data_IF_609232127185
#
_entry.id   IF_609232127185
#
_cell.length_a   1.000
_cell.length_b   1.000
_cell.length_c   1.000
_cell.angle_alpha   90.00
_cell.angle_beta   90.00
_cell.angle_gamma   90.00
#
_symmetry.space_group_name_H-M   'P 1'
#
loop_
_entity.id
_entity.type
_entity.pdbx_description
1 polymer ?
#
# COMPACT_ATOMS: atom_id res chain seq x y z
N UNK A 1 -11.43 11.77 -16.05
CA UNK A 1 -11.80 9.86 -16.71
C UNK A 1 -10.72 10.01 -17.41
N UNK A 2 -10.13 8.69 -17.67
CA UNK A 2 -9.02 8.23 -18.69
C UNK A 2 -9.64 7.47 -19.83
N UNK A 3 -10.30 8.92 -20.62
CA UNK A 3 -10.46 8.46 -22.10
C UNK A 3 -9.16 7.87 -22.74
N UNK A 4 -8.02 8.30 -22.42
CA UNK A 4 -7.09 7.97 -23.12
C UNK A 4 -6.44 6.20 -23.08
N UNK A 5 -6.72 5.38 -21.85
CA UNK A 5 -6.93 4.34 -21.52
C UNK A 5 -7.66 3.18 -22.32
N UNK A 6 -9.19 4.23 -21.79
CA UNK A 6 -10.16 3.48 -22.77
C UNK A 6 -10.15 3.50 -23.85
N UNK A 7 -9.32 4.10 -24.75
CA UNK A 7 -9.44 4.40 -26.33
C UNK A 7 -8.37 3.16 -26.26
N UNK A 8 -7.35 2.79 -25.81
CA UNK A 8 -5.71 1.99 -26.02
C UNK A 8 -6.40 0.83 -25.80
N UNK A 9 -7.23 0.41 -24.97
CA UNK A 9 -7.76 -1.13 -24.70
C UNK A 9 -8.74 -1.56 -25.94
N UNK A 10 -9.66 -0.51 -26.23
CA UNK A 10 -10.47 -0.75 -26.76
C UNK A 10 -10.24 -1.18 -28.31
N UNK A 11 -9.09 -0.18 -28.62
CA UNK A 11 -7.84 -0.25 -30.10
C UNK A 11 -7.62 -1.63 -29.65
N UNK A 12 -7.15 -2.45 -29.01
CA UNK A 12 -6.10 -3.62 -28.84
C UNK A 12 -7.52 -4.72 -28.98
N UNK A 13 -8.59 -4.70 -28.14
CA UNK A 13 -9.60 -5.57 -28.29
C UNK A 13 -9.94 -5.98 -29.88
N UNK A 14 -10.52 -4.40 -30.34
CA UNK A 14 -10.66 -4.40 -32.04
C UNK A 14 -9.46 -4.95 -32.98
N UNK A 15 -7.84 -5.27 -32.70
CA UNK A 15 -7.34 -5.50 -33.51
C UNK A 15 -6.40 -6.92 -32.82
N UNK A 16 -6.94 -7.21 -32.03
CA UNK A 16 -6.46 -8.86 -31.16
C UNK A 16 -5.32 -8.91 -30.54
N UNK A 17 -4.92 -7.69 -30.84
CA UNK A 17 -3.58 -8.19 -29.55
C UNK A 17 -3.83 -8.15 -28.16
N UNK A 18 -4.43 -7.37 -27.82
CA UNK A 18 -4.89 -7.47 -26.41
C UNK A 18 -6.27 -8.51 -25.75
N UNK A 19 -5.37 -9.46 -25.48
CA UNK A 19 -6.41 -10.67 -25.20
C UNK A 19 -6.36 -10.76 -23.45
N UNK A 20 -7.83 -11.20 -22.95
CA UNK A 20 -8.19 -11.04 -21.65
C UNK A 20 -8.73 -12.27 -21.10
N UNK A 21 -8.01 -12.92 -19.94
CA UNK A 21 -8.32 -13.76 -18.98
C UNK A 21 -8.66 -13.36 -17.82
N UNK A 22 -9.68 -14.29 -17.37
CA UNK A 22 -9.96 -14.77 -15.99
C UNK A 22 -9.54 -15.88 -15.23
N UNK A 23 -8.59 -16.04 -13.98
CA UNK A 23 -8.32 -17.07 -13.58
C UNK A 23 -6.98 -16.75 -12.49
N UNK A 24 -6.89 -17.58 -12.03
CA UNK A 24 -5.89 -17.74 -10.87
C UNK A 24 -4.30 -18.41 -11.59
N UNK A 25 -3.38 -17.56 -11.43
CA UNK A 25 -2.09 -18.26 -12.02
C UNK A 25 -1.78 -18.99 -10.98
N UNK A 26 -1.50 -20.65 -11.54
CA UNK A 26 -1.23 -21.69 -10.16
C UNK A 26 0.56 -21.31 -10.45
N UNK A 27 1.33 -21.56 -11.47
CA UNK A 27 2.53 -21.10 -12.28
C UNK A 27 3.13 -21.30 -13.10
N UNK A 28 4.42 -20.85 -13.04
CA UNK A 28 5.08 -19.94 -14.68
C UNK A 28 6.20 -21.08 -14.37
N UNK A 29 6.22 -21.56 -15.14
CA UNK A 29 7.83 -22.07 -16.06
C UNK A 29 8.77 -21.64 -17.36
N UNK A 30 10.04 -22.19 -17.24
CA UNK A 30 10.55 -21.40 -18.49
C UNK A 30 10.28 -23.05 -19.43
N UNK A 31 9.57 -22.34 -20.99
CA UNK A 31 10.08 -23.75 -21.80
C UNK A 31 11.58 -24.08 -22.29
N UNK A 32 11.82 -25.24 -23.07
CA UNK A 32 12.93 -25.44 -23.18
C UNK A 32 13.50 -24.62 -24.52
N UNK A 33 12.88 -23.67 -25.51
CA UNK A 33 13.21 -21.90 -25.90
C UNK A 33 13.31 -21.04 -25.37
N UNK A 34 13.38 -20.84 -24.18
CA UNK A 34 13.55 -19.93 -23.48
C UNK A 34 12.00 -18.63 -22.98
N UNK A 35 11.40 -19.40 -23.59
CA UNK A 35 9.86 -18.77 -23.71
C UNK A 35 9.33 -19.35 -21.70
N UNK A 36 8.17 -18.06 -21.48
CA UNK A 36 7.66 -18.80 -20.20
C UNK A 36 6.42 -19.36 -20.44
N UNK A 37 5.82 -20.77 -19.86
CA UNK A 37 4.33 -21.36 -19.91
C UNK A 37 3.67 -20.76 -19.11
N UNK A 38 2.24 -19.85 -18.97
CA UNK A 38 2.33 -19.57 -17.35
C UNK A 38 0.32 -20.46 -17.13
N UNK A 39 0.51 -20.93 -16.22
CA UNK A 39 -0.53 -22.22 -16.01
C UNK A 39 -2.06 -21.43 -15.22
N UNK A 40 -2.45 -20.89 -16.14
CA UNK A 40 -3.78 -20.23 -15.07
C UNK A 40 -5.15 -21.40 -15.18
N UNK A 41 -5.55 -21.39 -14.07
CA UNK A 41 -7.03 -21.96 -13.88
C UNK A 41 -8.33 -21.08 -13.99
N UNK A 42 -9.00 -21.39 -14.91
CA UNK A 42 -10.87 -19.90 -14.51
C UNK A 42 -11.10 -20.86 -14.13
N UNK A 43 -11.85 -20.08 -13.41
CA UNK A 43 -13.32 -19.54 -12.19
C UNK A 43 -14.28 -20.94 -13.26
N UNK A 44 -14.27 -21.71 -12.85
CA UNK A 44 -15.80 -22.66 -13.34
C UNK A 44 -15.32 -24.24 -13.88
N UNK A 45 -15.76 -24.95 -14.39
CA UNK A 45 -15.52 -26.41 -14.88
C UNK A 45 -14.61 -26.60 -16.33
N UNK A 46 -13.82 -25.49 -16.38
CA UNK A 46 -13.56 -24.92 -17.60
C UNK A 46 -11.89 -25.61 -17.98
N UNK A 47 -11.42 -25.92 -16.92
CA UNK A 47 -10.00 -26.47 -16.85
C UNK A 47 -8.79 -25.42 -16.88
N UNK A 48 -7.78 -26.10 -16.92
CA UNK A 48 -6.60 -24.82 -17.28
C UNK A 48 -5.92 -24.90 -18.44
N UNK A 49 -5.59 -23.29 -18.52
CA UNK A 49 -5.15 -22.78 -19.64
C UNK A 49 -3.74 -22.84 -19.37
N UNK A 50 -2.97 -22.90 -20.86
CA UNK A 50 -1.35 -22.85 -21.03
C UNK A 50 -1.29 -21.51 -22.00
N UNK A 51 -1.01 -20.28 -21.56
CA UNK A 51 -0.24 -18.94 -22.25
C UNK A 51 0.98 -19.16 -22.32
N UNK A 52 1.64 -19.33 -23.64
CA UNK A 52 3.11 -18.84 -23.58
C UNK A 52 3.11 -17.61 -24.30
N UNK A 53 4.27 -16.87 -23.56
CA UNK A 53 4.54 -15.48 -23.86
C UNK A 53 6.39 -15.06 -23.47
N UNK A 54 6.87 -14.66 -24.67
CA UNK A 54 7.84 -13.95 -24.42
C UNK A 54 8.59 -13.79 -23.37
N UNK A 55 7.42 -12.73 -22.51
CA UNK A 55 7.63 -11.83 -21.16
C UNK A 55 6.41 -12.19 -20.42
N UNK A 56 6.60 -11.71 -19.35
CA UNK A 56 5.84 -11.78 -17.92
C UNK A 56 5.91 -10.72 -17.69
N UNK A 57 4.60 -9.62 -17.04
CA UNK A 57 4.89 -8.41 -16.46
C UNK A 57 4.20 -8.36 -15.52
N UNK A 58 4.86 -9.18 -14.07
CA UNK A 58 4.03 -9.16 -13.08
C UNK A 58 3.32 -7.95 -12.34
N UNK A 59 2.36 -7.88 -12.14
CA UNK A 59 1.77 -6.59 -11.68
C UNK A 59 0.82 -6.99 -10.49
N UNK A 60 0.99 -7.94 -9.91
CA UNK A 60 -0.11 -8.24 -8.80
C UNK A 60 -0.18 -8.03 -7.30
N UNK A 61 0.84 -6.68 -7.58
CA UNK A 61 0.73 -6.21 -6.10
C UNK A 61 2.10 -6.57 -5.27
N UNK A 62 1.91 -5.43 -4.16
CA UNK A 62 3.23 -6.08 -3.02
C UNK A 62 2.66 -6.94 -2.13
N UNK A 63 3.32 -7.97 -1.59
CA UNK A 63 2.86 -8.96 -0.73
C UNK A 63 2.95 -8.48 0.81
N UNK A 64 1.99 -7.13 1.12
CA UNK A 64 2.19 -7.02 2.09
C UNK A 64 1.90 -7.54 3.62
N UNK A 65 2.36 -8.62 3.48
CA UNK A 65 2.47 -9.58 4.69
C UNK A 65 3.22 -9.01 5.94
N UNK A 66 3.16 -8.85 6.78
CA UNK A 66 4.19 -8.59 8.51
C UNK A 66 5.59 -9.09 8.23
N UNK A 67 5.21 -10.50 8.17
CA UNK A 67 5.97 -11.49 8.20
C UNK A 67 7.19 -12.00 7.50
N UNK A 68 6.76 -11.30 6.25
CA UNK A 68 7.79 -11.14 4.69
C UNK A 68 8.94 -10.01 4.38
N UNK A 69 8.69 -9.29 5.57
CA UNK A 69 9.82 -7.83 5.98
C UNK A 69 10.31 -8.03 6.91
N UNK A 70 11.59 -8.97 7.47
CA UNK A 70 12.67 -8.80 8.05
C UNK A 70 12.43 -8.39 9.67
N UNK A 71 12.06 -6.46 9.66
CA UNK A 71 12.02 -5.76 10.71
C UNK A 71 10.97 -5.87 10.85
N UNK A 72 9.60 -5.80 10.10
CA UNK A 72 8.15 -5.89 10.68
C UNK A 72 7.97 -7.59 11.66
N UNK A 73 8.74 -8.62 10.71
CA UNK A 73 8.38 -9.96 11.40
C UNK A 73 9.52 -10.00 12.81
N UNK A 74 10.77 -9.42 13.10
CA UNK A 74 11.59 -9.23 14.26
C UNK A 74 10.74 -8.62 14.95
N UNK A 75 10.16 -7.13 14.90
CA UNK A 75 9.07 -6.31 15.70
C UNK A 75 7.69 -7.16 16.63
N UNK A 76 7.35 -7.46 15.41
CA UNK A 76 5.64 -8.88 15.74
C UNK A 76 6.64 -9.83 16.71
N UNK A 77 7.27 -10.22 16.35
CA UNK A 77 8.03 -11.48 17.31
C UNK A 77 8.50 -11.22 18.47
N UNK A 78 9.51 -10.12 18.45
CA UNK A 78 10.10 -9.04 19.82
C UNK A 78 8.88 -8.80 20.88
N UNK A 79 8.27 -7.99 20.54
CA UNK A 79 7.11 -6.91 21.38
C UNK A 79 5.74 -7.45 21.05
N UNK A 80 5.70 -9.07 20.65
CA UNK A 80 4.19 -9.89 20.83
C UNK A 80 3.25 -8.98 19.95
N UNK A 81 3.78 -7.93 19.08
CA UNK A 81 2.44 -6.78 18.45
C UNK A 81 1.42 -7.46 17.99
N UNK A 82 0.51 -7.34 18.21
CA UNK A 82 -0.83 -7.60 17.92
C UNK A 82 -1.28 -7.38 16.32
N UNK A 83 -1.57 -8.74 15.12
CA UNK A 83 -1.71 -8.64 13.97
C UNK A 83 -3.05 -8.82 13.92
N UNK A 84 -3.83 -8.03 12.76
CA UNK A 84 -5.06 -8.29 12.75
C UNK A 84 -5.97 -9.06 11.46
N UNK A 85 -6.77 -9.46 11.63
CA UNK A 85 -7.33 -10.78 10.58
C UNK A 85 -6.49 -10.85 9.18
N UNK A 86 -5.98 -9.54 8.60
CA UNK A 86 -5.45 -9.87 7.02
C UNK A 86 -3.88 -10.18 7.61
N UNK A 87 -3.41 -10.62 8.41
CA UNK A 87 -2.45 -10.69 9.28
C UNK A 87 -1.26 -9.46 9.17
N UNK A 88 -1.63 -8.49 9.13
CA UNK A 88 -1.61 -6.54 8.96
C UNK A 88 -1.19 -6.37 10.16
N UNK A 89 -0.78 -5.33 11.23
CA UNK A 89 -0.26 -4.24 12.12
C UNK A 89 -1.84 -3.73 12.67
N UNK A 90 -1.85 -4.09 13.99
CA UNK A 90 -3.53 -3.37 14.33
C UNK A 90 -2.39 -2.20 14.61
N UNK A 91 -2.87 -0.80 14.23
CA UNK A 91 -3.29 0.14 14.60
C UNK A 91 -4.31 0.95 15.45
N UNK A 92 -4.37 1.67 16.35
CA UNK A 92 -5.61 2.80 16.42
C UNK A 92 -6.31 3.61 15.65
N UNK A 93 -7.40 3.85 15.93
CA UNK A 93 -7.71 5.36 14.56
C UNK A 93 -6.61 6.58 14.54
N UNK A 94 -6.08 6.50 15.61
CA UNK A 94 -5.00 7.59 15.11
C UNK A 94 -3.70 7.30 14.35
N UNK A 95 -3.44 5.80 13.66
CA UNK A 95 -2.40 5.05 13.49
C UNK A 95 -1.30 4.50 14.34
N UNK A 96 -1.65 4.61 15.84
CA UNK A 96 -0.70 4.63 16.78
C UNK A 96 -0.83 2.76 16.88
N UNK A 97 1.04 2.57 17.11
CA UNK A 97 0.79 1.21 17.86
C UNK A 97 1.40 1.23 19.20
N UNK A 98 -0.05 1.28 20.00
CA UNK A 98 -0.50 1.34 20.80
C UNK A 98 0.50 0.73 21.79
N UNK A 99 0.92 -0.84 21.50
CA UNK A 99 1.72 -1.94 22.56
C UNK A 99 3.63 -1.16 22.36
N UNK A 100 3.72 -0.27 21.12
CA UNK A 100 4.84 -0.18 21.12
C UNK A 100 5.14 1.77 21.87
N UNK A 101 4.23 1.73 22.56
CA UNK A 101 4.41 3.34 23.73
C UNK A 101 5.49 2.91 24.91
N UNK A 102 5.80 3.82 24.83
CA UNK A 102 7.36 3.86 25.70
C UNK A 102 7.25 5.18 26.31
N UNK A 103 7.05 5.48 27.95
CA UNK A 103 6.82 6.93 28.47
C UNK A 103 5.91 7.82 27.42
N UNK A 104 6.91 8.98 27.02
CA UNK A 104 6.32 9.81 26.22
C UNK A 104 6.87 9.75 24.66
N UNK A 105 7.11 8.06 24.14
CA UNK A 105 7.84 7.72 22.93
C UNK A 105 6.26 6.98 22.56
N UNK A 106 5.95 7.70 21.46
CA UNK A 106 4.89 6.72 20.33
C UNK A 106 5.40 6.24 19.28
N UNK A 107 4.92 5.15 18.76
CA UNK A 107 4.71 4.64 17.46
C UNK A 107 4.34 4.47 16.40
N UNK A 108 3.88 5.12 15.33
CA UNK A 108 2.81 4.81 14.41
C UNK A 108 3.23 4.39 12.71
N UNK A 109 2.02 3.65 12.24
CA UNK A 109 2.42 2.89 11.29
C UNK A 109 1.05 3.16 10.23
N UNK A 110 1.37 3.04 8.42
CA UNK A 110 0.68 3.96 7.79
C UNK A 110 0.96 2.89 6.39
N UNK A 111 0.17 2.98 5.98
CA UNK A 111 0.42 2.26 4.37
C UNK A 111 -0.18 0.70 4.17
N UNK A 112 0.64 0.00 3.38
CA UNK A 112 0.04 -1.46 3.32
C UNK A 112 0.69 -2.31 4.30
N UNK A 113 1.70 -2.42 5.37
CA UNK A 113 1.85 -3.37 6.46
C UNK A 113 0.52 -2.71 8.02
N UNK A 114 -0.27 -1.40 7.52
CA UNK A 114 -1.60 -1.53 8.54
C UNK A 114 -2.83 -1.61 7.61
N UNK A 115 -3.19 -2.62 6.70
CA UNK A 115 -4.38 -2.79 5.69
C UNK A 115 -5.38 -3.49 6.83
N UNK A 116 -6.57 -3.42 6.75
CA UNK A 116 -7.38 -4.02 7.62
C UNK A 116 -7.90 -3.05 9.17
N UNK A 117 -6.73 -1.65 8.94
CA UNK A 117 -6.82 -0.85 10.02
C UNK A 117 -8.07 0.54 9.87
N UNK A 118 -8.27 1.14 10.38
CA UNK A 118 -9.25 2.03 10.68
C UNK A 118 -9.52 3.01 9.08
N UNK A 119 -8.47 3.11 8.11
CA UNK A 119 -8.60 3.52 7.17
C UNK A 119 -8.04 2.78 5.98
N UNK A 120 -9.18 2.49 5.05
CA UNK A 120 -8.41 1.05 4.32
C UNK A 120 -7.66 1.51 2.85
N UNK A 121 -7.61 2.86 2.51
CA UNK A 121 -6.88 3.68 1.62
C UNK A 121 -5.56 4.09 1.78
N UNK A 122 -5.32 3.85 3.39
CA UNK A 122 -4.21 4.37 3.79
C UNK A 122 -2.54 3.91 2.87
N UNK A 123 -2.62 2.94 1.95
CA UNK A 123 -1.68 2.40 1.25
C UNK A 123 -1.52 3.57 -0.13
N UNK A 124 -2.72 4.50 -0.63
CA UNK A 124 -2.65 5.28 -1.50
C UNK A 124 -2.03 6.84 -0.83
N UNK A 125 -1.96 7.66 -1.67
CA UNK A 125 -1.00 8.83 -1.72
C UNK A 125 -1.81 9.63 -0.71
N UNK A 126 -3.19 9.97 -1.01
CA UNK A 126 -4.20 10.82 0.32
C UNK A 126 -4.15 10.11 1.69
N UNK A 127 -4.17 8.85 1.69
CA UNK A 127 -4.33 7.94 2.81
C UNK A 127 -2.96 8.18 3.66
N UNK A 128 -2.21 8.38 2.69
CA UNK A 128 -0.42 8.67 3.58
C UNK A 128 -0.40 9.73 4.23
N UNK A 129 -0.68 10.93 3.38
CA UNK A 129 -1.02 12.33 3.83
C UNK A 129 -2.03 12.53 5.05
N UNK A 130 -3.80 11.78 4.99
CA UNK A 130 -4.20 11.57 5.96
C UNK A 130 -3.82 11.17 7.27
N UNK A 131 -3.00 9.83 7.15
CA UNK A 131 -2.92 9.33 8.48
C UNK A 131 -1.31 10.21 9.08
N UNK A 132 -0.51 11.11 8.35
CA UNK A 132 0.58 11.80 8.74
C UNK A 132 0.06 13.08 10.01
N UNK A 133 -1.18 13.61 8.69
CA UNK A 133 -1.78 14.58 9.78
C UNK A 133 -2.52 14.34 10.41
N UNK A 134 -3.27 13.14 10.83
CA UNK A 134 -3.91 12.15 12.06
C UNK A 134 -3.03 12.02 13.31
N UNK A 135 -1.93 11.54 12.78
CA UNK A 135 -0.75 11.33 13.64
C UNK A 135 0.05 12.18 14.45
N UNK A 136 -0.10 13.68 13.43
CA UNK A 136 0.63 14.60 13.66
C UNK A 136 -0.20 15.12 14.63
N UNK A 137 -1.85 15.24 14.38
CA UNK A 137 -2.60 15.98 15.70
C UNK A 137 -2.83 15.34 16.81
N UNK A 138 -2.34 13.96 16.94
CA UNK A 138 -2.69 12.94 17.91
C UNK A 138 -1.12 13.40 19.00
N UNK A 139 0.03 13.46 18.30
CA UNK A 139 0.94 13.63 18.91
C UNK A 139 0.76 15.30 19.52
N UNK A 140 0.44 15.93 19.29
CA UNK A 140 -0.22 17.54 19.45
C UNK A 140 -1.04 17.40 20.86
N UNK A 141 -1.94 16.52 20.41
CA UNK A 141 -2.52 16.74 21.53
C UNK A 141 -2.14 15.84 23.22
N UNK A 142 -1.66 15.09 22.59
CA UNK A 142 -0.41 14.20 23.45
C UNK A 142 0.62 15.07 24.22
N UNK A 143 0.77 16.20 24.13
CA UNK A 143 2.06 17.81 24.45
C UNK A 143 3.08 17.37 23.73
N UNK A 144 3.48 16.13 22.22
CA UNK A 144 4.45 16.24 22.52
C UNK A 144 5.38 17.44 22.27
N UNK A 145 6.64 17.44 22.70
CA UNK A 145 7.61 18.49 22.64
C UNK A 145 7.54 19.30 20.82
N UNK A 146 7.80 20.80 21.13
CA UNK A 146 8.31 21.37 19.97
C UNK A 146 6.24 21.20 18.55
N UNK A 147 6.21 20.36 19.04
CA UNK A 147 4.79 20.58 18.19
C UNK A 147 3.57 21.36 18.46
N UNK A 148 2.96 22.06 17.48
CA UNK A 148 2.13 22.81 17.39
C UNK A 148 1.17 22.28 16.75
N UNK A 149 -0.30 22.75 16.87
CA UNK A 149 -1.87 22.56 16.45
C UNK A 149 -1.68 23.09 14.83
N UNK A 150 -1.86 22.76 13.83
CA UNK A 150 -2.03 22.52 12.35
C UNK A 150 -3.24 23.04 12.25
N UNK A 151 -3.12 24.36 12.32
CA UNK A 151 -4.69 25.33 11.58
C UNK A 151 -4.38 25.78 10.24
N UNK A 152 -5.64 25.82 9.63
CA UNK A 152 -5.76 26.02 7.99
C UNK A 152 -4.39 27.35 7.82
N UNK A 153 -4.97 29.01 8.47
CA UNK A 153 -3.87 29.87 8.75
C UNK A 153 -2.93 29.39 8.67
N UNK A 154 -1.95 28.61 9.16
CA UNK A 154 -0.20 28.58 9.75
C UNK A 154 -0.21 27.53 8.34
N UNK A 155 -0.98 26.70 8.14
CA UNK A 155 -0.92 26.02 7.01
C UNK A 155 -0.87 26.54 5.42
N UNK A 156 -1.62 27.60 5.18
CA UNK A 156 -1.33 28.92 4.11
C UNK A 156 0.19 29.53 4.59
N UNK A 157 0.21 29.96 5.14
CA UNK A 157 1.72 30.68 5.81
C UNK A 157 2.88 30.05 5.69
N UNK A 158 2.98 28.72 5.98
CA UNK A 158 3.90 27.78 5.48
C UNK A 158 4.24 27.50 4.17
N UNK A 159 2.71 27.30 3.63
CA UNK A 159 3.29 27.69 2.43
C UNK A 159 3.62 28.81 1.78
N UNK A 160 3.68 29.93 1.88
CA UNK A 160 3.87 31.03 1.65
C UNK A 160 5.56 30.91 1.86
N UNK A 161 5.95 30.86 2.79
CA UNK A 161 7.25 30.68 3.72
C UNK A 161 8.17 29.70 2.57
N UNK A 162 7.37 28.70 2.36
CA UNK A 162 8.14 27.55 1.07
C UNK A 162 8.27 28.21 -0.13
N UNK A 163 7.32 28.76 -0.52
CA UNK A 163 7.24 29.28 -1.45
C UNK A 163 8.44 30.37 -1.80
N UNK A 164 8.69 31.29 -0.75
CA UNK A 164 9.91 31.97 -1.13
C UNK A 164 11.34 31.96 0.15
N UNK A 165 11.40 30.16 0.09
CA UNK A 165 12.39 29.65 0.48
C UNK A 165 12.86 30.04 2.04
N UNK A 166 12.27 30.11 2.86
CA UNK A 166 12.22 30.52 4.35
C UNK A 166 11.55 29.05 4.88
N UNK A 167 12.41 28.74 6.14
CA UNK A 167 12.04 27.84 6.86
C UNK A 167 10.97 27.47 7.84
N UNK A 168 10.25 26.31 8.29
CA UNK A 168 9.18 26.41 8.79
C UNK A 168 9.17 26.82 10.26
N UNK A 169 8.05 27.24 10.85
CA UNK A 169 8.18 27.53 12.39
C UNK A 169 7.00 27.46 13.13
#
# INVERSE_FOLDING_TARGET
DRGDWKRIVQEGIDQGWYQIAFGEVERVEQSPEKRTITYIHERGFRGQIKLEADFIVDATGLDAKVKVNPLFADLVDHYKLPINGLGRLTVTNDFELAEMRNDRGRMYAAGAPTLGGPYAAVDSFLGLQYAALIAVDHLTASRAPQLKYFNGLRSLWQWFKWVFNKPPT
#
